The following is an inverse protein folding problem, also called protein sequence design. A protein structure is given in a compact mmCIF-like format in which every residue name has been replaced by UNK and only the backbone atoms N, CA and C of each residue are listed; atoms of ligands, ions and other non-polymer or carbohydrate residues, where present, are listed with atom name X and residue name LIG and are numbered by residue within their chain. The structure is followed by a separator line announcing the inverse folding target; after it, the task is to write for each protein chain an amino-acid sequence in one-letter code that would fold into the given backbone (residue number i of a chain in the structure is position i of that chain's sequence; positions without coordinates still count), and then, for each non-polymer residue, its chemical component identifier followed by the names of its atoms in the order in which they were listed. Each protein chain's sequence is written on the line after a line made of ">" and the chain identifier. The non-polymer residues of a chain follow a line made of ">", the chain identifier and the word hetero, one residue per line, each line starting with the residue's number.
data_IF_287879522927
#
_entry.id   IF_287879522927
#
_cell.length_a   1.000
_cell.length_b   1.000
_cell.length_c   1.000
_cell.angle_alpha   90.00
_cell.angle_beta   90.00
_cell.angle_gamma   90.00
#
_symmetry.space_group_name_H-M   'P 1'
#
loop_
_entity.id
_entity.type
_entity.pdbx_description
1 polymer ?
#
# COMPACT_ATOMS: atom_id res chain seq x y z
N UNK A 1 17.33 -29.76 -7.76
CA UNK A 1 16.17 -29.76 -7.42
C UNK A 1 15.98 -28.40 -6.47
N UNK A 2 15.32 -27.16 -6.82
CA UNK A 2 15.63 -26.06 -5.99
C UNK A 2 15.12 -26.06 -4.42
N UNK A 3 15.58 -25.36 -3.36
CA UNK A 3 14.84 -25.79 -2.08
C UNK A 3 14.81 -24.25 -1.47
N UNK A 4 13.69 -24.17 -0.07
CA UNK A 4 13.68 -22.41 -0.06
C UNK A 4 13.82 -23.05 1.49
N UNK A 5 14.78 -22.08 1.93
CA UNK A 5 15.15 -22.57 3.51
C UNK A 5 14.07 -21.08 4.39
N UNK A 6 13.51 -21.47 5.57
CA UNK A 6 12.96 -20.78 6.25
C UNK A 6 14.07 -20.33 7.22
N UNK A 7 13.44 -19.37 8.13
CA UNK A 7 14.42 -18.66 9.21
C UNK A 7 14.49 -19.60 10.17
N UNK A 8 14.11 -20.69 10.72
CA UNK A 8 14.06 -21.86 11.74
C UNK A 8 14.87 -22.90 10.79
N UNK A 9 15.84 -22.66 9.66
CA UNK A 9 16.75 -23.91 9.22
C UNK A 9 15.74 -24.87 8.73
N UNK A 10 14.62 -24.54 8.49
CA UNK A 10 13.82 -25.89 7.65
C UNK A 10 13.95 -25.96 6.39
N UNK A 11 14.36 -26.96 5.30
CA UNK A 11 14.44 -26.86 3.97
C UNK A 11 13.50 -27.21 3.48
N UNK A 12 12.43 -26.84 2.12
CA UNK A 12 11.15 -26.95 1.39
C UNK A 12 11.92 -27.00 0.17
N UNK A 13 11.34 -28.52 -0.86
CA UNK A 13 11.80 -29.15 -1.80
C UNK A 13 10.69 -28.87 -3.01
N UNK A 14 10.35 -28.59 -3.82
CA UNK A 14 9.58 -28.86 -4.42
C UNK A 14 9.78 -30.03 -5.70
N UNK A 15 9.44 -30.71 -5.49
CA UNK A 15 9.89 -32.24 -7.17
C UNK A 15 8.83 -32.88 -7.43
N UNK A 16 8.68 -32.76 -9.07
CA UNK A 16 7.48 -33.93 -9.72
C UNK A 16 7.29 -35.09 -9.32
N UNK A 17 6.58 -35.74 -8.59
CA UNK A 17 6.14 -37.06 -8.45
C UNK A 17 5.36 -37.41 -9.78
N UNK A 18 5.89 -38.87 -10.22
CA UNK A 18 5.19 -39.42 -11.55
C UNK A 18 4.11 -40.07 -11.20
N UNK A 19 4.47 -40.64 -9.69
CA UNK A 19 2.77 -41.88 -9.40
C UNK A 19 2.86 -41.55 -7.58
N UNK A 20 1.79 -41.66 -7.16
CA UNK A 20 1.99 -41.51 -6.02
C UNK A 20 1.68 -43.05 -5.49
N UNK A 21 1.64 -43.31 -3.73
CA UNK A 21 1.71 -44.22 -3.29
C UNK A 21 3.11 -45.02 -3.71
N UNK A 22 4.04 -44.90 -4.65
CA UNK A 22 4.73 -45.76 -4.42
C UNK A 22 6.52 -45.04 -4.50
N UNK A 23 7.38 -45.96 -3.61
CA UNK A 23 8.35 -45.61 -3.36
C UNK A 23 9.45 -45.08 -4.89
N UNK A 24 9.82 -43.55 -4.43
CA UNK A 24 10.72 -42.67 -5.48
C UNK A 24 12.07 -42.76 -4.68
N UNK A 25 13.42 -43.03 -5.74
CA UNK A 25 14.54 -43.09 -4.72
C UNK A 25 15.24 -41.64 -5.17
N UNK A 26 15.69 -41.14 -3.64
CA UNK A 26 16.34 -39.66 -4.29
C UNK A 26 17.77 -39.49 -3.43
N UNK A 27 18.12 -38.71 -3.75
CA UNK A 27 19.74 -38.62 -3.54
C UNK A 27 19.74 -37.07 -2.74
N UNK A 28 19.93 -37.36 -1.47
CA UNK A 28 20.39 -36.11 -1.07
C UNK A 28 21.93 -35.51 -0.83
N UNK A 29 22.09 -34.96 -0.90
CA UNK A 29 23.66 -33.81 -0.66
C UNK A 29 23.65 -33.42 0.98
N UNK A 30 24.44 -33.80 1.78
CA UNK A 30 24.65 -32.33 3.38
C UNK A 30 26.04 -32.01 2.40
N UNK A 31 25.51 -30.78 2.84
CA UNK A 31 26.85 -29.81 2.71
C UNK A 31 27.86 -30.05 3.71
N UNK A 32 27.47 -29.79 5.09
CA UNK A 32 28.23 -30.02 6.07
C UNK A 32 29.03 -31.29 5.98
N UNK A 33 29.16 -32.69 5.10
CA UNK A 33 29.53 -33.84 5.57
C UNK A 33 30.36 -34.44 3.60
N UNK A 34 29.87 -33.14 2.91
CA UNK A 34 29.95 -33.06 1.74
C UNK A 34 30.07 -34.72 0.60
N UNK A 35 28.90 -34.96 1.24
CA UNK A 35 28.53 -36.42 0.70
C UNK A 35 27.08 -36.27 0.45
N UNK A 36 26.96 -37.44 -0.54
CA UNK A 36 25.48 -37.71 -1.25
C UNK A 36 24.88 -38.80 -0.07
N UNK A 37 23.38 -38.98 0.14
CA UNK A 37 22.69 -40.02 1.12
C UNK A 37 21.54 -40.21 -0.20
N UNK A 38 21.42 -41.37 -0.10
CA UNK A 38 20.59 -41.99 -0.75
C UNK A 38 19.08 -42.35 0.22
N UNK A 39 18.16 -41.85 0.01
CA UNK A 39 16.95 -41.98 0.14
C UNK A 39 15.81 -42.45 -0.66
N UNK A 40 14.56 -42.95 0.36
CA UNK A 40 13.71 -43.54 -0.53
C UNK A 40 12.06 -42.85 0.38
N UNK A 41 11.38 -42.37 -0.62
CA UNK A 41 10.12 -41.29 -0.24
C UNK A 41 9.22 -42.35 -0.69
N UNK A 42 7.96 -42.07 -0.17
CA UNK A 42 6.55 -42.56 -0.47
C UNK A 42 5.92 -41.31 -0.43
N UNK A 43 5.42 -40.47 -1.29
CA UNK A 43 4.63 -39.74 -1.43
C UNK A 43 2.58 -40.55 -1.63
N UNK A 44 2.14 -40.64 0.17
CA UNK A 44 0.73 -41.60 -0.04
C UNK A 44 -0.42 -40.79 -0.28
N UNK A 45 -1.40 -41.00 -0.79
CA UNK A 45 -2.70 -40.76 -0.84
C UNK A 45 -3.39 -40.17 0.24
N UNK A 46 -3.09 -40.56 1.13
CA UNK A 46 -4.10 -40.33 2.68
C UNK A 46 -3.66 -38.79 3.18
N UNK A 47 -2.57 -38.33 2.59
CA UNK A 47 -2.20 -37.00 3.48
C UNK A 47 -2.37 -36.07 1.55
N UNK A 48 -2.99 -36.33 0.86
CA UNK A 48 -2.85 -35.50 -0.52
C UNK A 48 -4.08 -34.59 -0.71
N UNK A 49 -4.55 -33.26 -0.29
CA UNK A 49 -4.87 -32.49 -0.44
C UNK A 49 -5.19 -31.96 -1.85
N UNK A 50 -6.42 -32.53 -2.67
CA UNK A 50 -6.56 -32.00 -4.02
C UNK A 50 -6.62 -30.97 -4.21
N UNK A 51 -5.49 -29.67 -4.30
CA UNK A 51 -5.53 -28.41 -4.86
C UNK A 51 -6.47 -28.48 -6.13
N UNK A 52 -7.51 -27.75 -6.56
CA UNK A 52 -8.27 -27.69 -7.55
C UNK A 52 -7.42 -27.53 -8.81
N UNK A 53 -7.89 -28.18 -9.97
CA UNK A 53 -6.82 -27.26 -11.34
C UNK A 53 -7.14 -26.16 -11.07
N UNK A 54 -5.67 -25.18 -11.16
CA UNK A 54 -5.27 -24.09 -11.20
C UNK A 54 -5.78 -23.00 -12.75
N UNK A 55 -6.22 -23.89 -13.25
CA UNK A 55 -6.85 -23.48 -14.29
C UNK A 55 -8.46 -22.56 -14.13
N UNK A 56 -9.06 -23.86 -13.14
CA UNK A 56 -9.97 -23.31 -12.63
C UNK A 56 -10.17 -21.72 -11.93
N UNK A 57 -9.87 -21.52 -11.12
CA UNK A 57 -9.27 -20.56 -10.14
C UNK A 57 -8.89 -19.55 -11.12
N UNK A 58 -7.59 -19.52 -11.87
CA UNK A 58 -7.27 -18.07 -12.52
C UNK A 58 -8.42 -17.51 -13.31
N UNK A 59 -9.34 -18.56 -14.12
CA UNK A 59 -9.99 -17.76 -14.98
C UNK A 59 -11.15 -17.05 -13.88
N UNK A 60 -11.71 -18.13 -12.79
CA UNK A 60 -12.46 -17.30 -12.11
C UNK A 60 -11.98 -16.03 -11.10
N UNK A 61 -10.92 -16.06 -11.17
CA UNK A 61 -9.95 -15.00 -10.46
C UNK A 61 -9.80 -13.82 -11.25
N UNK A 62 -9.66 -13.88 -13.25
CA UNK A 62 -9.75 -12.95 -13.70
C UNK A 62 -10.78 -12.07 -14.16
N UNK A 63 -11.66 -13.39 -14.09
CA UNK A 63 -13.40 -13.24 -14.43
C UNK A 63 -13.36 -12.00 -13.06
N UNK A 64 -13.01 -11.92 -12.06
CA UNK A 64 -13.30 -10.76 -10.64
C UNK A 64 -12.76 -9.57 -10.62
N UNK A 65 -11.80 -9.29 -11.58
CA UNK A 65 -10.60 -8.64 -11.52
C UNK A 65 -11.12 -6.95 -12.34
N UNK A 66 -12.02 -6.19 -12.25
CA UNK A 66 -12.13 -4.64 -12.68
C UNK A 66 -10.51 -4.48 -13.56
N UNK A 67 -11.06 -3.53 -14.37
CA UNK A 67 -9.72 -2.90 -15.48
C UNK A 67 -8.86 -2.07 -14.17
N UNK A 68 -7.84 -2.02 -14.28
CA UNK A 68 -6.68 -1.00 -13.39
C UNK A 68 -5.77 -1.58 -12.75
N UNK A 69 -4.89 -0.67 -12.00
CA UNK A 69 -3.65 -1.20 -11.59
C UNK A 69 -3.77 -1.82 -10.08
N UNK A 70 -2.78 -2.79 -10.09
CA UNK A 70 -2.67 -3.71 -8.68
C UNK A 70 -1.44 -4.00 -8.73
N UNK A 71 -0.95 -3.73 -6.94
CA UNK A 71 0.20 -4.13 -6.27
C UNK A 71 -0.20 -5.87 -6.07
N UNK A 72 1.09 -6.99 -6.87
CA UNK A 72 1.14 -7.92 -6.40
C UNK A 72 0.88 -8.38 -4.92
N UNK A 73 0.05 -9.19 -4.45
CA UNK A 73 -0.10 -9.80 -3.30
C UNK A 73 0.95 -10.78 -2.49
N UNK A 74 1.59 -11.68 -4.01
CA UNK A 74 2.68 -12.39 -3.90
C UNK A 74 2.98 -12.29 -5.45
N UNK A 75 4.77 -12.32 -5.20
CA UNK A 75 5.80 -12.33 -6.06
C UNK A 75 6.85 -13.57 -5.80
N UNK A 76 6.46 -14.58 -6.52
CA UNK A 76 7.33 -15.73 -6.46
C UNK A 76 8.36 -15.98 -7.47
N UNK A 77 9.29 -15.68 -7.35
CA UNK A 77 10.49 -16.02 -8.57
C UNK A 77 11.48 -17.13 -8.28
N UNK A 78 11.69 -17.78 -9.15
CA UNK A 78 12.87 -18.86 -9.70
C UNK A 78 13.53 -18.83 -11.34
N UNK A 79 15.06 -19.24 -10.87
CA UNK A 79 15.86 -19.53 -11.50
C UNK A 79 16.58 -18.84 -12.04
N UNK A 80 18.03 -18.04 -12.78
CA UNK A 80 18.39 -17.55 -12.92
C UNK A 80 20.04 -17.64 -11.97
N UNK A 81 20.59 -17.14 -11.95
CA UNK A 81 21.97 -16.77 -10.95
C UNK A 81 21.88 -16.73 -9.26
N UNK A 82 20.74 -15.56 -9.09
CA UNK A 82 20.62 -15.27 -7.70
C UNK A 82 20.96 -13.68 -7.79
N UNK A 83 22.04 -13.40 -8.72
CA UNK A 83 22.98 -12.42 -8.49
C UNK A 83 21.85 -10.69 -8.89
N UNK A 84 20.73 -10.95 -9.81
CA UNK A 84 20.37 -9.97 -9.93
C UNK A 84 18.74 -10.09 -9.28
N UNK A 85 18.62 -9.17 -8.42
CA UNK A 85 16.61 -9.11 -8.04
C UNK A 85 15.91 -8.75 -9.20
N UNK A 86 15.15 -9.54 -8.74
CA UNK A 86 13.66 -9.55 -10.11
C UNK A 86 12.49 -9.42 -9.02
N UNK A 87 11.65 -8.07 -9.41
CA UNK A 87 10.06 -7.90 -8.52
C UNK A 87 9.33 -7.32 -9.19
N UNK A 88 8.20 -7.64 -9.60
CA UNK A 88 6.77 -7.21 -9.92
C UNK A 88 6.21 -6.05 -8.99
N UNK A 89 6.05 -4.82 -9.49
CA UNK A 89 6.24 -3.61 -9.02
C UNK A 89 4.40 -2.83 -9.56
N UNK A 90 4.06 -3.47 -10.24
CA UNK A 90 2.56 -3.58 -10.30
C UNK A 90 2.07 -4.62 -12.05
N UNK A 91 0.67 -4.93 -11.83
CA UNK A 91 -0.06 -5.19 -12.56
C UNK A 91 -1.37 -4.62 -13.23
N UNK A 92 -1.52 -4.19 -14.31
CA UNK A 92 -2.36 -3.48 -14.97
C UNK A 92 -3.42 -5.01 -15.86
N UNK A 93 -4.72 -4.15 -15.57
CA UNK A 93 -5.25 -5.23 -16.23
C UNK A 93 -6.26 -3.95 -17.25
N UNK A 94 -6.04 -4.42 -18.31
CA UNK A 94 -6.92 -3.81 -19.36
C UNK A 94 -7.31 -4.59 -20.33
N UNK A 95 -8.47 -4.30 -20.48
CA UNK A 95 -9.45 -5.16 -21.43
C UNK A 95 -9.40 -6.34 -20.66
N UNK A 96 -9.28 -6.98 -19.52
CA UNK A 96 -9.44 -8.28 -19.01
C UNK A 96 -8.13 -8.80 -19.08
N UNK A 97 -6.68 -8.73 -19.46
CA UNK A 97 -5.72 -8.79 -19.93
C UNK A 97 -4.69 -8.31 -19.14
N UNK A 98 -4.50 -8.94 -17.96
CA UNK A 98 -3.18 -8.89 -16.96
C UNK A 98 -1.64 -8.60 -17.30
N UNK A 99 -0.73 -7.06 -16.98
CA UNK A 99 -0.16 -6.47 -17.67
C UNK A 99 1.07 -6.32 -16.79
N UNK A 100 1.91 -7.12 -16.36
CA UNK A 100 3.32 -6.83 -15.40
C UNK A 100 3.93 -6.35 -15.61
N UNK A 101 4.29 -5.50 -14.81
CA UNK A 101 5.58 -3.94 -14.94
C UNK A 101 6.78 -5.20 -13.64
N UNK A 102 7.49 -5.90 -14.83
CA UNK A 102 8.54 -6.51 -14.28
C UNK A 102 10.05 -5.35 -13.89
N UNK A 103 10.59 -5.40 -12.59
CA UNK A 103 11.75 -4.63 -12.68
C UNK A 103 13.09 -5.20 -12.25
N UNK A 104 14.28 -5.49 -12.97
CA UNK A 104 15.08 -6.10 -13.02
C UNK A 104 16.13 -5.32 -12.33
N UNK A 105 16.88 -5.39 -10.75
CA UNK A 105 17.80 -4.50 -10.37
C UNK A 105 19.43 -4.56 -11.04
N UNK A 106 19.17 -4.40 -12.53
CA UNK A 106 20.11 -4.33 -13.40
C UNK A 106 20.18 -3.49 -14.61
N UNK A 107 20.57 -2.38 -15.04
CA UNK A 107 20.61 -1.27 -16.20
C UNK A 107 20.64 -2.65 -17.89
N UNK A 108 20.82 -3.57 -17.41
CA UNK A 108 21.46 -4.76 -18.41
C UNK A 108 20.94 -5.98 -18.96
N UNK A 109 19.53 -5.40 -18.81
CA UNK A 109 18.37 -6.47 -19.15
C UNK A 109 17.87 -5.87 -20.54
N UNK A 110 18.12 -6.14 -21.59
CA UNK A 110 17.62 -4.84 -22.87
C UNK A 110 16.33 -5.87 -23.27
N UNK A 111 15.56 -6.97 -22.93
CA UNK A 111 14.25 -7.43 -23.16
C UNK A 111 14.20 -8.05 -22.52
N UNK A 112 12.73 -9.25 -22.42
CA UNK A 112 12.06 -10.00 -22.02
C UNK A 112 10.95 -10.72 -23.09
N UNK A 113 11.78 -12.11 -22.77
CA UNK A 113 10.64 -12.61 -24.20
C UNK A 113 9.62 -13.44 -23.63
N UNK A 114 8.58 -13.85 -23.77
CA UNK A 114 7.15 -14.42 -23.47
C UNK A 114 6.74 -15.12 -24.05
N UNK A 115 6.66 -16.28 -24.14
CA UNK A 115 6.35 -17.58 -25.20
C UNK A 115 7.48 -17.40 -26.11
N UNK A 116 6.87 -17.06 -27.86
CA UNK A 116 7.60 -16.43 -28.85
C UNK A 116 7.80 -15.24 -29.14
N UNK A 117 7.24 -14.05 -28.13
CA UNK A 117 7.63 -12.44 -28.40
C UNK A 117 7.85 -11.90 -26.97
N UNK A 118 8.94 -10.87 -27.76
CA UNK A 118 9.79 -10.03 -27.56
C UNK A 118 9.30 -8.50 -26.71
N UNK A 119 9.59 -8.71 -25.36
CA UNK A 119 9.14 -7.06 -24.65
C UNK A 119 10.67 -6.76 -24.35
N UNK A 120 10.16 -5.51 -25.15
CA UNK A 120 12.31 -4.34 -25.06
C UNK A 120 11.85 -3.61 -23.79
N UNK A 121 13.14 -3.28 -23.00
CA UNK A 121 13.11 -3.24 -21.23
C UNK A 121 13.49 -1.78 -21.66
N UNK A 122 12.58 -0.61 -20.73
CA UNK A 122 13.18 0.71 -20.67
C UNK A 122 14.22 0.74 -19.62
N UNK A 123 15.54 0.74 -19.72
CA UNK A 123 16.59 0.59 -19.37
C UNK A 123 17.26 2.28 -18.07
N UNK A 124 17.49 2.54 -17.17
CA UNK A 124 17.58 3.41 -16.41
C UNK A 124 18.98 3.01 -16.09
N UNK A 125 19.80 4.27 -14.83
CA UNK A 125 21.42 4.04 -14.96
C UNK A 125 21.46 2.60 -13.98
N UNK A 126 20.63 2.17 -13.22
CA UNK A 126 20.80 1.22 -12.56
C UNK A 126 19.59 -0.39 -12.52
N UNK A 127 18.38 0.10 -13.20
CA UNK A 127 17.32 -0.92 -13.14
C UNK A 127 16.79 -1.12 -14.56
N UNK A 128 16.59 -2.31 -14.81
CA UNK A 128 16.02 -2.25 -16.28
C UNK A 128 14.20 -2.51 -16.10
N UNK A 129 13.68 -1.90 -16.58
CA UNK A 129 11.88 -1.88 -16.19
C UNK A 129 11.41 -2.59 -17.90
N UNK A 130 10.34 -3.46 -17.88
CA UNK A 130 9.74 -4.36 -19.00
C UNK A 130 7.84 -5.06 -18.29
N UNK A 131 6.85 -4.29 -19.34
CA UNK A 131 5.80 -4.83 -19.32
C UNK A 131 5.96 -5.86 -20.06
N UNK A 132 4.92 -6.98 -19.54
CA UNK A 132 4.97 -8.22 -20.47
C UNK A 132 3.42 -8.74 -19.73
N UNK A 133 2.54 -9.17 -20.82
CA UNK A 133 1.58 -10.59 -20.29
C UNK A 133 1.82 -11.08 -19.49
N UNK A 134 0.67 -11.44 -18.62
CA UNK A 134 1.19 -12.66 -17.94
C UNK A 134 -0.20 -13.23 -17.56
N UNK A 135 -0.18 -14.39 -16.30
CA UNK A 135 -1.19 -15.17 -16.06
C UNK A 135 -1.07 -14.88 -14.85
N UNK A 136 -2.35 -14.67 -14.21
CA UNK A 136 -2.62 -14.61 -12.65
C UNK A 136 -2.65 -15.73 -11.95
N UNK A 137 -1.93 -16.13 -10.83
CA UNK A 137 -2.52 -17.23 -10.01
C UNK A 137 -1.49 -18.75 -10.57
N UNK A 138 -0.87 -18.35 -11.66
CA UNK A 138 -0.43 -19.79 -12.36
C UNK A 138 1.47 -19.31 -12.40
N UNK A 139 2.16 -20.48 -12.28
CA UNK A 139 3.75 -20.23 -12.73
C UNK A 139 3.86 -19.84 -14.34
N UNK A 140 4.92 -18.94 -14.88
CA UNK A 140 4.83 -18.80 -16.19
C UNK A 140 6.27 -18.94 -16.03
N UNK A 141 6.99 -19.43 -17.62
CA UNK A 141 8.34 -19.18 -17.86
C UNK A 141 8.46 -17.79 -18.64
N UNK A 142 9.51 -16.90 -18.29
CA UNK A 142 10.37 -15.79 -19.08
C UNK A 142 11.59 -15.87 -19.16
N UNK A 143 11.93 -15.22 -20.31
CA UNK A 143 13.69 -15.36 -20.82
C UNK A 143 13.76 -13.56 -20.50
N UNK A 144 15.03 -13.49 -20.12
CA UNK A 144 15.25 -12.25 -19.64
C UNK A 144 16.55 -12.29 -20.29
N UNK A 145 16.67 -11.26 -21.47
CA UNK A 145 18.24 -10.96 -22.56
C UNK A 145 19.23 -9.92 -21.40
N UNK A 146 19.97 -10.22 -21.20
CA UNK A 146 20.93 -9.46 -20.73
C UNK A 146 22.26 -9.20 -21.68
N UNK A 147 22.89 -7.87 -21.74
CA UNK A 147 24.28 -7.73 -21.96
C UNK A 147 24.97 -7.72 -21.10
N UNK A 148 24.81 -8.42 -20.16
CA UNK A 148 26.36 -8.12 -18.96
C UNK A 148 27.10 -9.06 -19.05
N UNK A 149 27.08 -9.82 -19.96
CA UNK A 149 28.72 -10.61 -20.42
C UNK A 149 29.16 -10.00 -21.91
N UNK A 150 29.92 -10.76 -22.48
CA UNK A 150 30.33 -10.28 -23.46
C UNK A 150 29.89 -10.45 -24.76
N UNK A 151 28.66 -11.18 -24.73
CA UNK A 151 27.74 -11.68 -25.53
C UNK A 151 25.96 -11.42 -25.11
N UNK A 152 25.09 -11.03 -25.79
CA UNK A 152 23.68 -11.17 -25.42
C UNK A 152 23.70 -12.78 -24.36
N UNK A 153 22.85 -13.13 -23.70
CA UNK A 153 22.74 -14.05 -23.01
C UNK A 153 21.24 -13.97 -22.50
N UNK A 154 20.25 -14.87 -22.85
CA UNK A 154 19.21 -15.50 -22.24
C UNK A 154 19.24 -15.96 -21.26
N UNK A 155 18.26 -15.68 -19.94
CA UNK A 155 18.29 -16.11 -18.49
C UNK A 155 17.01 -16.74 -17.99
N UNK A 156 16.42 -17.91 -18.35
CA UNK A 156 15.04 -18.43 -17.89
C UNK A 156 14.99 -18.02 -16.38
N UNK A 157 13.57 -17.76 -16.34
CA UNK A 157 13.14 -17.92 -15.04
C UNK A 157 12.01 -18.07 -15.18
N UNK A 158 11.22 -18.99 -14.09
CA UNK A 158 9.74 -19.03 -13.71
C UNK A 158 9.49 -17.75 -12.40
N UNK A 159 8.28 -17.14 -12.61
CA UNK A 159 7.42 -16.15 -12.23
C UNK A 159 6.23 -16.95 -11.62
N UNK A 160 5.53 -16.49 -10.71
CA UNK A 160 4.08 -16.43 -10.24
C UNK A 160 3.83 -15.39 -9.57
N UNK A 161 2.87 -15.21 -10.13
CA UNK A 161 2.08 -13.39 -9.84
C UNK A 161 0.69 -13.72 -9.31
N UNK A 162 0.43 -13.48 -7.81
CA UNK A 162 -1.09 -13.53 -7.21
C UNK A 162 -1.47 -12.01 -6.65
N UNK A 163 -2.37 -11.67 -7.30
CA UNK A 163 -3.55 -10.85 -7.28
C UNK A 163 -4.64 -11.04 -6.44
N UNK A 164 -5.06 -10.89 -5.44
CA UNK A 164 -5.89 -11.21 -4.88
C UNK A 164 -7.23 -10.36 -5.05
N UNK A 165 -8.12 -10.54 -5.62
CA UNK A 165 -9.43 -9.48 -6.49
C UNK A 165 -9.88 -9.15 -5.03
N UNK A 166 -9.90 -9.67 -4.22
CA UNK A 166 -10.53 -9.73 -2.42
C UNK A 166 -9.98 -8.35 -1.54
N UNK A 167 -8.52 -8.34 -2.29
CA UNK A 167 -7.65 -6.84 -2.02
C UNK A 167 -7.73 -5.76 -2.59
N UNK A 168 -8.06 -6.12 -4.08
CA UNK A 168 -7.83 -4.52 -4.47
C UNK A 168 -9.07 -3.90 -4.90
N UNK A 169 -9.85 -4.76 -4.40
CA UNK A 169 -11.49 -4.22 -3.44
C UNK A 169 -11.03 -4.13 -1.88
N UNK A 170 -11.08 -3.31 -1.70
CA UNK A 170 -10.48 -3.67 0.62
C UNK A 170 -12.22 -4.47 0.43
N UNK A 171 -11.35 -5.77 0.93
CA UNK A 171 -12.64 -6.47 0.85
C UNK A 171 -14.08 -5.03 2.14
N UNK A 172 -15.25 -4.99 1.39
CA UNK A 172 -15.87 -3.81 1.14
C UNK A 172 -16.15 -3.97 2.88
N UNK A 173 -15.50 -2.65 3.53
CA UNK A 173 -15.71 -2.85 5.05
C UNK A 173 -16.29 -2.63 5.14
N UNK A 174 -17.40 -3.38 5.85
CA UNK A 174 -18.90 -3.87 5.97
C UNK A 174 -18.98 -2.83 7.13
N UNK A 175 -19.68 -1.99 6.73
CA UNK A 175 -19.73 -0.97 8.37
C UNK A 175 -21.62 -0.89 8.43
N UNK A 176 -21.90 -1.84 9.35
CA UNK A 176 -23.17 -1.71 9.84
C UNK A 176 -23.90 -0.47 9.38
N UNK A 177 -25.00 -0.50 8.56
CA UNK A 177 -26.01 0.61 8.10
C UNK A 177 -25.47 1.06 6.77
N UNK A 178 -24.48 1.03 6.48
CA UNK A 178 -24.04 2.04 5.48
C UNK A 178 -23.73 0.60 4.01
N UNK A 179 -23.81 1.46 2.82
CA UNK A 179 -23.45 0.38 1.64
C UNK A 179 -22.12 1.43 1.10
N UNK A 180 -21.64 0.81 0.67
CA UNK A 180 -20.33 0.43 -0.05
C UNK A 180 -20.41 1.18 -1.52
N UNK A 181 -19.92 2.07 -1.99
CA UNK A 181 -19.94 2.73 -3.21
C UNK A 181 -18.57 2.45 -3.98
N UNK A 182 -17.81 2.91 -3.59
CA UNK A 182 -16.28 3.24 -4.31
C UNK A 182 -15.29 3.05 -3.39
N UNK A 183 -14.11 2.60 -3.94
CA UNK A 183 -12.57 2.83 -2.84
C UNK A 183 -11.62 3.71 -4.22
N UNK A 184 -10.86 4.86 -2.71
CA UNK A 184 -9.87 5.81 -3.51
C UNK A 184 -8.84 4.60 -4.07
N UNK A 185 -8.51 4.94 -4.99
CA UNK A 185 -7.05 3.99 -5.69
C UNK A 185 -5.85 4.94 -5.59
N UNK A 186 -5.07 5.25 -4.41
CA UNK A 186 -3.90 6.21 -4.54
C UNK A 186 -2.61 5.34 -5.45
N UNK A 187 -2.06 5.86 -6.05
CA UNK A 187 -1.41 5.70 -7.27
C UNK A 187 0.09 5.58 -6.42
N UNK A 188 0.62 6.27 -5.28
CA UNK A 188 2.10 6.08 -4.95
C UNK A 188 1.77 6.05 -3.46
N UNK A 189 1.02 6.46 -2.55
CA UNK A 189 0.35 6.27 -0.83
C UNK A 189 0.18 4.65 -0.72
N UNK A 190 0.77 3.82 0.09
CA UNK A 190 1.19 2.69 0.74
C UNK A 190 0.25 2.78 1.93
N UNK A 191 0.24 3.96 2.70
CA UNK A 191 0.08 3.92 4.16
C UNK A 191 -1.53 4.13 4.53
N UNK A 192 -2.28 4.41 3.31
CA UNK A 192 -3.51 4.81 4.33
C UNK A 192 -4.87 4.21 2.64
N UNK A 193 -5.60 4.01 2.81
CA UNK A 193 -6.77 3.96 2.13
C UNK A 193 -8.00 4.35 2.27
N UNK A 194 -8.88 4.30 1.57
CA UNK A 194 -10.56 5.30 1.49
C UNK A 194 -11.13 4.51 1.18
N UNK A 195 -12.34 4.22 1.82
CA UNK A 195 -13.68 3.64 1.28
C UNK A 195 -15.02 4.45 1.41
N UNK A 196 -15.92 4.43 0.26
CA UNK A 196 -16.97 5.86 0.17
C UNK A 196 -18.19 4.88 0.71
N UNK A 197 -18.72 5.51 1.02
CA UNK A 197 -20.39 4.53 1.60
C UNK A 197 -21.60 5.93 1.03
N UNK A 198 -22.58 5.20 0.64
CA UNK A 198 -24.07 6.23 0.32
C UNK A 198 -24.12 7.20 1.42
N UNK A 199 -24.52 8.52 0.78
CA UNK A 199 -25.04 9.05 1.58
C UNK A 199 -23.47 10.40 2.12
N UNK A 200 -22.31 10.12 1.75
CA UNK A 200 -20.91 10.73 1.35
C UNK A 200 -20.22 10.47 2.73
N UNK A 201 -20.42 9.39 3.63
CA UNK A 201 -19.70 8.94 4.44
C UNK A 201 -18.47 8.23 3.70
N UNK A 202 -17.42 8.50 4.19
CA UNK A 202 -16.01 8.17 3.97
C UNK A 202 -14.78 7.44 4.99
N UNK A 203 -14.63 5.89 4.83
CA UNK A 203 -13.71 5.08 6.14
C UNK A 203 -12.35 5.06 5.58
N UNK A 204 -11.24 6.39 6.10
CA UNK A 204 -9.92 5.97 6.22
C UNK A 204 -9.39 5.37 7.02
N UNK A 205 -8.68 4.53 6.43
CA UNK A 205 -8.03 3.57 7.26
C UNK A 205 -6.86 4.04 7.05
N UNK A 206 -5.64 4.12 8.45
CA UNK A 206 -4.28 4.20 8.26
C UNK A 206 -3.70 2.61 8.45
N UNK A 207 -2.59 2.67 8.07
CA UNK A 207 -1.93 1.17 7.83
C UNK A 207 -1.26 1.60 9.19
N UNK A 208 -1.50 0.31 10.44
CA UNK A 208 -0.70 0.36 11.43
C UNK A 208 -1.27 1.09 12.64
N UNK A 209 -1.95 2.22 12.09
CA UNK A 209 -2.36 3.43 12.95
C UNK A 209 -3.83 3.19 13.56
N UNK A 210 -4.99 3.69 13.08
CA UNK A 210 -6.15 3.51 13.22
C UNK A 210 -6.89 4.01 11.93
N UNK A 211 -8.74 3.53 11.83
CA UNK A 211 -9.60 3.79 11.41
C UNK A 211 -10.73 5.25 11.85
N UNK A 212 -11.07 5.98 10.95
CA UNK A 212 -11.41 7.17 10.86
C UNK A 212 -12.60 7.06 9.78
N UNK A 213 -13.63 7.06 10.67
CA UNK A 213 -15.39 7.46 9.90
C UNK A 213 -15.51 8.76 9.90
N UNK A 214 -15.54 9.42 8.43
CA UNK A 214 -15.81 10.67 8.18
C UNK A 214 -17.29 10.83 7.88
N UNK A 215 -18.30 11.21 9.03
CA UNK A 215 -19.35 11.40 8.76
C UNK A 215 -19.95 13.12 8.23
N UNK A 216 -20.65 12.84 6.95
CA UNK A 216 -20.54 14.01 6.53
C UNK A 216 -21.52 15.04 7.47
N UNK A 217 -21.43 16.21 7.55
CA UNK A 217 -22.44 17.29 7.56
C UNK A 217 -23.86 17.01 7.91
N UNK A 218 -25.06 17.02 9.32
CA UNK A 218 -26.27 16.36 9.26
C UNK A 218 -26.54 14.95 9.29
N UNK A 219 -25.19 14.62 8.97
CA UNK A 219 -25.93 12.66 8.81
C UNK A 219 -25.70 12.43 10.19
N UNK A 220 -25.86 11.27 10.90
CA UNK A 220 -26.04 10.78 12.20
C UNK A 220 -24.63 9.56 11.91
N UNK A 221 -23.53 9.10 13.20
CA UNK A 221 -23.40 8.41 13.10
C UNK A 221 -23.82 6.59 12.91
N UNK A 222 -23.20 5.81 12.37
CA UNK A 222 -24.19 4.96 11.84
C UNK A 222 -24.20 3.99 13.33
N UNK A 223 -24.75 3.21 13.72
CA UNK A 223 -25.22 2.19 15.36
C UNK A 223 -24.71 0.78 14.62
N UNK A 224 -24.10 0.29 15.90
CA UNK A 224 -23.21 -0.70 15.95
C UNK A 224 -22.09 -0.39 15.21
N UNK A 225 -21.53 0.46 14.99
CA UNK A 225 -19.23 0.39 14.59
C UNK A 225 -19.11 0.00 15.35
N UNK A 226 -17.45 -0.50 15.02
CA UNK A 226 -16.41 -0.93 16.01
C UNK A 226 -15.90 0.44 16.55
N UNK A 227 -16.03 -0.36 18.22
CA UNK A 227 -15.55 1.03 19.09
C UNK A 227 -14.19 1.47 18.65
N UNK A 228 -13.36 1.13 17.92
CA UNK A 228 -11.72 1.19 17.83
C UNK A 228 -11.91 2.42 16.38
N UNK A 229 -13.13 2.45 16.00
CA UNK A 229 -13.17 3.36 14.81
C UNK A 229 -13.41 4.90 15.04
N UNK A 230 -12.56 5.57 15.28
CA UNK A 230 -12.32 7.39 15.16
C UNK A 230 -13.32 7.74 14.14
N UNK A 231 -14.63 8.51 15.26
CA UNK A 231 -15.59 9.08 14.34
C UNK A 231 -15.50 10.67 14.03
N UNK A 232 -15.18 11.11 12.98
CA UNK A 232 -14.80 12.51 12.33
C UNK A 232 -15.95 13.30 11.73
N UNK A 233 -16.82 13.53 12.79
CA UNK A 233 -17.84 14.50 12.36
C UNK A 233 -17.63 15.92 11.45
N UNK A 234 -18.32 15.94 10.35
CA UNK A 234 -18.11 17.05 9.59
C UNK A 234 -19.28 18.56 9.95
N UNK A 235 -19.07 19.41 9.86
CA UNK A 235 -18.06 20.19 9.32
C UNK A 235 -16.50 20.44 10.37
N UNK A 236 -14.96 19.94 9.88
CA UNK A 236 -13.85 19.85 10.45
C UNK A 236 -13.31 21.29 10.50
N UNK A 237 -13.89 21.90 10.83
CA UNK A 237 -13.28 23.50 11.02
C UNK A 237 -12.55 24.11 12.01
N UNK A 238 -12.27 23.61 13.04
CA UNK A 238 -11.49 24.13 14.23
C UNK A 238 -10.92 23.00 14.50
N UNK A 239 -9.76 22.77 13.15
CA UNK A 239 -8.44 21.82 13.75
C UNK A 239 -7.59 22.45 14.60
N UNK A 240 -6.96 21.73 15.27
CA UNK A 240 -5.98 21.58 15.88
C UNK A 240 -4.86 21.06 14.74
N UNK A 241 -3.32 22.00 14.42
CA UNK A 241 -2.58 20.84 13.68
C UNK A 241 -1.17 20.96 14.01
N UNK A 242 -0.86 19.98 14.63
CA UNK A 242 0.34 19.65 15.11
C UNK A 242 1.33 19.21 14.47
N UNK A 243 0.97 18.44 13.20
CA UNK A 243 1.62 17.61 12.20
C UNK A 243 2.09 18.28 11.45
N UNK A 244 3.55 19.19 11.33
CA UNK A 244 3.35 20.41 10.32
C UNK A 244 3.92 20.00 8.82
N UNK A 245 3.64 18.59 8.29
CA UNK A 245 4.08 18.30 7.27
C UNK A 245 2.15 18.05 6.50
N UNK A 246 1.75 18.45 7.08
CA UNK A 246 0.23 18.36 6.53
C UNK A 246 -0.20 19.84 6.15
N UNK A 247 0.54 20.92 6.89
CA UNK A 247 0.06 22.33 6.75
C UNK A 247 0.36 22.62 5.19
N UNK A 248 1.15 22.16 4.56
CA UNK A 248 1.28 22.33 2.74
C UNK A 248 0.52 22.25 1.88
N UNK A 249 0.20 20.72 2.57
CA UNK A 249 -0.81 20.35 1.86
C UNK A 249 -2.74 20.82 1.73
N UNK A 250 -2.89 21.30 3.22
CA UNK A 250 -4.09 22.24 3.40
C UNK A 250 -4.06 23.96 2.91
N UNK A 251 -2.76 23.84 2.86
CA UNK A 251 -2.43 25.35 1.69
C UNK A 251 -1.96 24.95 0.09
N UNK A 252 -2.22 23.88 0.11
CA UNK A 252 -2.21 24.10 -1.56
C UNK A 252 -3.78 23.29 -1.84
N UNK A 253 -4.57 22.77 -0.98
CA UNK A 253 -5.59 22.70 -0.78
C UNK A 253 -6.87 24.20 -1.19
N UNK A 254 -6.45 25.00 -0.54
CA UNK A 254 -7.16 26.52 -0.43
C UNK A 254 -7.86 25.84 1.07
N UNK A 255 -7.75 25.21 1.97
CA UNK A 255 -8.11 25.03 2.80
C UNK A 255 -7.57 25.30 4.82
N UNK A 256 -6.85 26.53 4.13
CA UNK A 256 -6.41 26.94 5.88
C UNK A 256 -7.48 27.35 6.72
N UNK A 257 -8.30 27.47 6.47
CA UNK A 257 -9.71 28.45 7.30
C UNK A 257 -10.18 27.15 8.22
N UNK A 258 -9.88 25.79 7.45
CA UNK A 258 -9.90 24.62 8.68
C UNK A 258 -9.02 24.49 9.70
N UNK A 259 -7.63 25.19 9.60
CA UNK A 259 -6.73 25.05 10.60
C UNK A 259 -6.99 26.42 11.75
N UNK A 260 -7.68 25.88 12.57
CA UNK A 260 -8.16 27.28 13.53
C UNK A 260 -6.81 27.42 14.67
N UNK A 261 -5.85 25.92 15.29
CA UNK A 261 -4.87 26.32 16.11
C UNK A 261 -3.67 25.34 15.41
N UNK A 262 -2.76 25.61 15.93
CA UNK A 262 -1.30 25.04 15.71
C UNK A 262 -0.34 24.86 16.95
N UNK A 263 0.04 23.35 16.83
CA UNK A 263 1.08 23.14 17.34
C UNK A 263 2.88 24.12 17.11
N UNK A 264 3.08 24.98 16.49
CA UNK A 264 4.34 25.10 15.77
C UNK A 264 4.21 27.30 16.18
N UNK A 265 4.80 27.59 16.65
CA UNK A 265 4.51 28.80 16.52
C UNK A 265 4.81 29.91 15.15
N UNK A 266 4.61 31.08 15.22
CA UNK A 266 4.71 32.06 13.88
C UNK A 266 6.04 31.71 13.01
N UNK A 267 6.89 32.25 13.83
CA UNK A 267 8.41 32.34 13.54
C UNK A 267 9.59 30.88 13.22
N UNK A 268 8.24 29.61 12.98
CA UNK A 268 8.29 28.40 13.00
C UNK A 268 8.22 28.06 11.36
N UNK A 269 7.43 28.96 11.37
CA UNK A 269 7.03 28.78 9.75
C UNK A 269 7.32 28.89 8.35
N UNK A 270 7.12 28.82 7.37
CA UNK A 270 7.43 28.80 6.09
C UNK A 270 6.38 29.17 4.69
N UNK A 271 5.33 28.49 5.09
CA UNK A 271 4.37 28.83 3.99
C UNK A 271 3.63 30.05 4.72
N UNK A 272 3.84 31.17 3.37
CA UNK A 272 3.09 32.43 3.29
C UNK A 272 1.94 32.51 3.95
N UNK A 273 1.09 31.66 3.35
CA UNK A 273 -0.58 31.76 4.27
C UNK A 273 -0.42 31.71 5.17
N UNK A 274 0.43 30.51 5.77
CA UNK A 274 0.03 30.04 7.57
C UNK A 274 0.35 30.96 8.27
N UNK A 275 1.65 32.11 7.42
CA UNK A 275 2.34 33.02 8.48
C UNK A 275 1.16 34.56 8.50
N UNK A 276 0.39 34.28 7.18
CA UNK A 276 -0.71 35.90 7.45
C UNK A 276 -2.26 35.72 7.94
N UNK A 277 -2.49 34.45 7.73
CA UNK A 277 -3.59 33.73 8.85
C UNK A 277 -3.03 33.69 10.43
N UNK A 278 -1.69 33.65 10.96
CA UNK A 278 -1.54 33.51 12.57
C UNK A 278 -1.67 35.49 12.49
N UNK A 279 -0.93 36.02 11.30
CA UNK A 279 -0.78 37.63 11.55
C UNK A 279 -1.71 38.31 11.88
N UNK A 280 -2.99 37.79 10.95
CA UNK A 280 -4.79 38.12 10.89
C UNK A 280 -5.21 37.32 12.41
N UNK A 281 -4.43 36.66 12.72
CA UNK A 281 -5.01 35.82 14.12
C UNK A 281 -6.13 34.73 13.79
N UNK A 282 -6.29 34.44 12.51
CA UNK A 282 -7.13 33.37 12.02
C UNK A 282 -6.74 32.48 12.62
N UNK A 283 -5.35 31.94 12.58
CA UNK A 283 -4.47 30.74 13.38
C UNK A 283 -4.12 31.19 14.53
N UNK A 284 -3.82 30.63 15.38
CA UNK A 284 -3.51 30.44 16.67
C UNK A 284 -2.66 29.59 17.45
N UNK A 285 -1.47 30.00 17.78
CA UNK A 285 -0.42 28.79 18.65
C UNK A 285 -1.63 28.48 19.77
N UNK A 286 -1.31 27.03 19.95
CA UNK A 286 -2.22 26.31 20.97
C UNK A 286 -1.00 25.32 21.91
N UNK A 287 0.38 25.38 21.67
CA UNK A 287 1.37 24.92 22.59
C UNK A 287 1.59 23.39 21.55
N UNK A 288 2.57 23.00 21.71
CA UNK A 288 3.33 22.20 20.95
C UNK A 288 2.84 20.25 21.14
N UNK A 289 2.90 19.76 19.93
CA UNK A 289 2.47 18.58 20.05
C UNK A 289 2.62 17.70 22.10
N UNK A 290 3.33 17.85 22.37
CA UNK A 290 3.66 17.35 23.77
C UNK A 290 3.01 18.06 24.84
N UNK A 291 2.82 19.39 24.49
CA UNK A 291 2.11 20.57 25.61
C UNK A 291 1.18 20.81 25.16
N UNK A 292 0.11 20.36 24.52
CA UNK A 292 -0.86 21.67 24.19
C UNK A 292 -1.80 22.55 25.28
N UNK A 293 -2.16 23.55 24.24
CA UNK A 293 -3.22 24.13 25.38
C UNK A 293 -4.68 23.86 25.18
N UNK A 294 -4.78 22.70 26.75
CA UNK A 294 -5.97 22.44 26.60
C UNK A 294 -7.63 23.16 26.95
N UNK A 295 -7.28 24.39 27.38
CA UNK A 295 -8.34 25.54 27.69
C UNK A 295 -8.38 26.00 26.36
N UNK A 296 -7.38 26.20 25.42
CA UNK A 296 -7.46 26.89 24.01
C UNK A 296 -8.03 25.81 23.48
N UNK A 297 -8.00 24.77 23.15
CA UNK A 297 -8.32 23.43 22.33
C UNK A 297 -9.75 24.02 22.67
N UNK A 298 -10.45 23.76 24.41
CA UNK A 298 -12.05 23.33 24.26
C UNK A 298 -12.67 24.94 24.02
N UNK A 299 -11.48 26.18 24.59
CA UNK A 299 -12.69 27.25 24.20
C UNK A 299 -12.64 28.08 22.70
N UNK A 300 -11.97 27.07 21.88
CA UNK A 300 -12.17 27.04 20.32
C UNK A 300 -12.77 26.36 19.69
N UNK A 301 -13.46 25.10 20.53
CA UNK A 301 -14.32 24.59 20.00
C UNK A 301 -13.44 23.64 19.25
N UNK A 302 -12.13 23.18 19.48
CA UNK A 302 -10.99 21.91 18.63
C UNK A 302 -12.18 20.65 18.54
N UNK A 303 -12.05 20.39 17.14
CA UNK A 303 -13.17 19.47 16.83
C UNK A 303 -12.38 17.99 15.91
N UNK A 304 -11.22 18.38 15.93
CA UNK A 304 -10.48 17.64 14.97
C UNK A 304 -8.81 17.63 15.75
N UNK A 305 -7.73 17.17 16.13
CA UNK A 305 -6.55 17.25 16.26
C UNK A 305 -5.58 16.30 15.77
N UNK A 306 -4.58 16.89 14.53
CA UNK A 306 -3.86 15.83 13.46
C UNK A 306 -2.37 16.25 13.91
N UNK A 307 -2.09 14.85 14.45
CA UNK A 307 -0.84 14.79 15.01
C UNK A 307 -0.07 14.13 14.26
N UNK A 308 1.18 14.22 14.22
CA UNK A 308 2.45 13.31 13.70
C UNK A 308 2.78 12.24 14.27
N UNK A 309 3.24 11.19 13.40
CA UNK A 309 3.70 9.83 14.83
C UNK A 309 4.37 9.95 15.70
N UNK A 310 5.23 11.62 16.11
CA UNK A 310 5.99 11.68 17.69
C UNK A 310 4.95 11.81 18.90
N UNK A 311 3.32 11.82 18.60
CA UNK A 311 2.43 11.67 19.89
C UNK A 311 2.67 10.57 20.25
N UNK A 312 3.09 9.38 20.21
CA UNK A 312 3.54 8.23 20.62
C UNK A 312 5.23 8.42 21.22
N UNK A 313 5.44 9.47 22.05
CA UNK A 313 6.43 9.88 22.64
C UNK A 313 5.51 10.64 23.83
N UNK A 314 4.59 11.22 23.73
CA UNK A 314 3.54 11.72 24.52
C UNK A 314 1.93 11.08 24.92
N UNK A 315 2.11 9.62 24.58
CA UNK A 315 0.77 8.96 24.90
C UNK A 315 -0.40 9.98 25.63
N UNK A 316 0.24 10.11 27.09
CA UNK A 316 -0.68 10.78 28.05
C UNK A 316 -1.51 12.37 27.35
N UNK A 317 -1.02 13.01 26.03
CA UNK A 317 -1.62 13.66 25.18
C UNK A 317 -2.95 13.39 24.80
N UNK A 318 -2.64 12.47 24.20
CA UNK A 318 -3.43 11.76 23.17
C UNK A 318 -4.34 11.38 23.55
N UNK A 319 -4.06 10.78 25.38
CA UNK A 319 -5.64 10.18 26.14
C UNK A 319 -6.21 10.99 26.16
N UNK A 320 -5.74 12.24 26.54
CA UNK A 320 -5.96 13.70 27.29
C UNK A 320 -7.21 14.51 26.44
N UNK A 321 -6.44 14.23 25.14
CA UNK A 321 -7.44 14.66 24.00
C UNK A 321 -8.57 14.17 23.78
N UNK A 322 -8.37 13.10 23.54
CA UNK A 322 -9.43 11.77 23.61
C UNK A 322 -10.57 11.58 24.47
N UNK A 323 -9.88 12.21 25.73
CA UNK A 323 -10.74 11.90 27.32
C UNK A 323 -11.58 13.72 27.06
N UNK A 324 -11.24 14.82 26.46
CA UNK A 324 -11.99 15.82 26.29
C UNK A 324 -12.64 15.45 25.02
N UNK A 325 -13.25 14.67 24.61
CA UNK A 325 -13.67 14.21 22.84
C UNK A 325 -13.32 15.09 21.89
N UNK A 326 -11.94 15.52 21.45
CA UNK A 326 -11.14 15.40 20.30
C UNK A 326 -10.75 14.62 20.02
N UNK A 327 -11.12 13.96 18.51
CA UNK A 327 -11.03 12.71 18.03
C UNK A 327 -9.25 13.38 17.78
N UNK A 328 -8.44 12.34 17.62
CA UNK A 328 -7.29 12.91 17.02
C UNK A 328 -6.57 11.61 15.50
N UNK A 329 -6.66 12.36 14.90
CA UNK A 329 -5.78 11.37 13.72
C UNK A 329 -5.04 11.43 13.79
N UNK A 330 -3.52 10.61 13.22
CA UNK A 330 -1.79 10.46 13.15
C UNK A 330 -1.44 10.56 12.15
N UNK A 331 -1.09 11.81 11.81
CA UNK A 331 -0.12 11.60 9.79
C UNK A 331 1.26 10.45 10.14
N UNK A 332 0.42 9.85 9.13
CA UNK A 332 1.79 8.87 8.88
C UNK A 332 2.16 8.91 7.30
N UNK A 333 2.16 9.65 6.70
CA UNK A 333 2.62 10.73 5.61
C UNK A 333 4.35 10.22 5.89
N UNK A 334 4.98 10.37 6.27
CA UNK A 334 6.66 10.18 6.62
C UNK A 334 6.94 8.72 6.59
N UNK A 335 6.14 7.91 6.46
CA UNK A 335 6.02 6.36 5.81
C UNK A 335 6.26 5.85 4.73
N UNK A 336 5.58 6.74 3.89
CA UNK A 336 5.83 6.87 2.68
C UNK A 336 7.11 6.99 1.93
N UNK A 337 7.21 6.09 1.27
CA UNK A 337 8.19 5.17 0.21
C UNK A 337 8.98 6.11 -0.19
N UNK A 338 7.43 6.70 -1.28
CA UNK A 338 8.01 7.47 -2.43
C UNK A 338 7.43 8.99 -2.27
N UNK A 339 8.37 9.97 -2.96
CA UNK A 339 7.78 11.27 -2.44
C UNK A 339 6.49 11.86 -2.91
N UNK A 340 5.94 11.37 -4.04
CA UNK A 340 4.66 11.30 -4.93
C UNK A 340 4.13 10.39 -3.63
N UNK A 341 3.88 9.58 -3.13
CA UNK A 341 3.05 8.89 -1.95
C UNK A 341 2.85 9.90 -0.91
N UNK A 342 3.52 10.68 -0.20
CA UNK A 342 3.69 12.00 0.38
C UNK A 342 2.83 12.88 0.48
N UNK A 343 2.89 13.11 -0.76
CA UNK A 343 1.99 13.92 -2.07
C UNK A 343 0.60 14.03 -1.64
N UNK A 344 0.72 12.40 -2.53
CA UNK A 344 -0.81 12.15 -2.00
C UNK A 344 -1.70 12.22 -1.23
N UNK A 345 -0.94 12.07 0.07
CA UNK A 345 -1.70 12.47 1.27
C UNK A 345 -2.68 13.67 1.18
N UNK A 346 -2.71 14.42 0.39
CA UNK A 346 -3.36 15.84 -0.08
C UNK A 346 -5.01 14.75 -0.16
N UNK A 347 -5.29 13.73 -0.55
CA UNK A 347 -6.28 13.49 -1.05
C UNK A 347 -6.97 13.22 -0.11
N UNK A 348 -6.61 12.60 0.74
CA UNK A 348 -6.98 12.09 2.16
C UNK A 348 -7.39 13.15 2.88
N UNK A 349 -6.68 14.12 3.44
CA UNK A 349 -6.46 15.11 3.77
C UNK A 349 -8.31 16.29 2.93
N UNK A 350 -8.40 15.87 1.52
CA UNK A 350 -9.32 16.50 1.29
C UNK A 350 -10.55 16.03 1.32
N UNK A 351 -10.46 14.56 1.75
CA UNK A 351 -12.07 13.64 2.48
C UNK A 351 -12.59 14.35 3.55
N UNK A 352 -11.63 14.96 4.07
CA UNK A 352 -11.46 15.35 5.50
C UNK A 352 -12.51 16.74 5.55
N UNK A 353 -12.29 17.97 4.65
CA UNK A 353 -12.58 19.19 4.25
C UNK A 353 -13.82 18.96 3.18
N UNK A 354 -14.05 18.55 2.55
CA UNK A 354 -14.33 18.22 0.84
C UNK A 354 -14.05 19.30 -0.04
N UNK A 355 -12.76 18.23 -0.13
CA UNK A 355 -11.82 19.46 -1.60
C UNK A 355 -11.50 18.62 -2.51
N UNK A 356 -11.81 16.95 -2.19
CA UNK A 356 -10.99 16.03 -2.89
C UNK A 356 -11.16 16.67 -4.59
N UNK A 357 -11.77 17.52 -5.43
CA UNK A 357 -11.84 17.74 -6.61
C UNK A 357 -10.24 18.42 -6.79
N UNK A 358 -10.18 19.32 -5.98
CA UNK A 358 -9.01 19.99 -5.90
C UNK A 358 -7.55 19.04 -5.51
N UNK A 359 -7.79 18.08 -4.81
CA UNK A 359 -6.76 16.95 -4.60
C UNK A 359 -6.52 16.77 -5.68
N UNK A 360 -7.14 16.23 -6.45
CA UNK A 360 -7.10 15.10 -7.46
C UNK A 360 -6.68 15.84 -8.32
N UNK A 361 -6.39 17.34 -8.82
CA UNK A 361 -6.18 18.65 -10.11
C UNK A 361 -4.53 18.42 -9.36
N UNK A 362 -4.66 19.05 -8.52
CA UNK A 362 -3.35 19.40 -7.99
C UNK A 362 -2.64 18.57 -7.73
N UNK A 363 -3.03 16.88 -7.42
CA UNK A 363 -2.11 15.76 -7.21
C UNK A 363 -1.58 15.43 -8.80
N UNK A 364 -2.52 15.52 -9.92
CA UNK A 364 -2.17 15.04 -11.16
C UNK A 364 -0.84 15.97 -11.64
N UNK A 365 -1.00 17.14 -11.19
CA UNK A 365 -0.39 18.30 -11.82
C UNK A 365 1.44 17.75 -11.17
N UNK A 366 1.28 17.25 -10.26
CA UNK A 366 2.50 17.30 -9.43
C UNK A 366 2.86 15.58 -10.01
N UNK A 367 2.16 14.77 -10.12
CA UNK A 367 3.20 13.31 -10.76
C UNK A 367 3.52 14.28 -12.24
N UNK A 368 3.02 14.40 -13.06
CA UNK A 368 3.63 15.01 -14.19
C UNK A 368 4.95 15.35 -14.38
N UNK A 369 5.63 15.76 -13.15
CA UNK A 369 6.92 15.94 -13.19
C UNK A 369 8.10 14.68 -12.69
#
# INVERSE_FOLDING_TARGET
>A
IDYVADAEGAYTFTLPVAQLDEPIAVAAHSVKKDSWYDRILTFTTENVEQIASQTQDSEAAMASLSSGIYVPDEFVLSGGTGRVKISCEQVEIVDGQPIATIVFSSSKYTCVRVGDVQYDSVCDEKTSRVEIPVVLNQSMTIYGTTTAMSAAHEVEYSIFIRVDALKSESAAVELPGLVWESSMKPLYAQQFSVDYFEGGYALIDVKDSARYLVVPENMSVPEGLDPAIVILQQPLNNIYLAATSAMALFDSLDALDAIRLVGTQKDGWHIENAVAAMERGDMLFAGKYSEPDFEMLLTKDCNLAIESMMISHAPKVKEMLELLGIPVFIDCSSRESHPLGRTEWIKLYAVMVDKEAEAEAFFNEQAKI
#
